data_IF_447965039614
#
_entry.id   IF_447965039614
#
_cell.length_a   1.000
_cell.length_b   1.000
_cell.length_c   1.000
_cell.angle_alpha   90.00
_cell.angle_beta   90.00
_cell.angle_gamma   90.00
#
_symmetry.space_group_name_H-M   'P 1'
#
loop_
_entity.id
_entity.type
_entity.pdbx_description
1 polymer ?
#
# COMPACT_ATOMS: atom_id res chain seq x y z
N UNK A 1 6.09 0.13 -7.71
CA UNK A 1 5.61 -1.27 -8.11
C UNK A 1 5.24 -1.70 -8.91
N UNK A 2 5.23 -1.20 -9.90
CA UNK A 2 5.26 -1.72 -11.96
C UNK A 2 7.22 -1.85 -12.03
N UNK A 3 7.64 -0.71 -11.33
CA UNK A 3 9.24 -0.31 -11.62
C UNK A 3 10.23 -1.13 -10.69
N UNK A 4 9.60 -2.09 -9.55
CA UNK A 4 9.98 -2.77 -8.42
C UNK A 4 10.25 -4.63 -9.17
N UNK A 5 9.44 -4.61 -10.13
CA UNK A 5 8.90 -5.98 -10.67
C UNK A 5 8.19 -7.09 -9.97
N UNK A 6 7.53 -6.05 -8.65
CA UNK A 6 6.59 -6.99 -7.89
C UNK A 6 5.16 -6.28 -8.49
N UNK A 7 4.93 -6.38 -9.49
CA UNK A 7 3.65 -6.26 -9.58
C UNK A 7 2.94 -7.12 -10.95
N UNK A 8 2.09 -8.12 -11.04
CA UNK A 8 1.99 -9.20 -12.55
C UNK A 8 1.53 -8.08 -14.09
N UNK A 9 2.07 -9.30 -14.69
CA UNK A 9 2.39 -8.63 -16.10
C UNK A 9 1.41 -8.39 -16.23
N UNK A 10 1.09 -7.23 -16.95
CA UNK A 10 -0.55 -6.86 -17.49
C UNK A 10 -0.24 -7.26 -18.88
N UNK A 11 -1.65 -7.49 -19.67
CA UNK A 11 -1.24 -8.06 -21.33
C UNK A 11 -2.78 -7.51 -21.86
N UNK A 12 -3.13 -7.19 -23.08
CA UNK A 12 -3.96 -5.99 -23.46
C UNK A 12 -4.93 -7.34 -24.01
N UNK A 13 -6.03 -7.63 -23.61
CA UNK A 13 -6.95 -8.08 -24.46
C UNK A 13 -7.72 -7.45 -25.89
N UNK A 14 -7.91 -6.22 -25.78
CA UNK A 14 -8.44 -5.22 -26.73
C UNK A 14 -7.54 -3.95 -26.42
N UNK A 15 -7.48 -2.99 -27.18
CA UNK A 15 -7.32 -1.54 -27.39
C UNK A 15 -7.63 -0.66 -26.04
N UNK A 16 -8.36 -0.92 -25.40
CA UNK A 16 -8.90 -0.83 -24.15
C UNK A 16 -9.44 -1.55 -23.03
N UNK A 17 -8.94 -3.03 -22.92
CA UNK A 17 -9.16 -3.88 -21.80
C UNK A 17 -7.81 -4.37 -21.80
N UNK A 18 -7.19 -3.63 -20.57
CA UNK A 18 -6.16 -4.11 -19.98
C UNK A 18 -6.22 -5.03 -18.82
N UNK A 19 -5.78 -6.60 -19.00
CA UNK A 19 -6.33 -7.27 -18.00
C UNK A 19 -4.55 -7.74 -16.96
N UNK A 20 -4.81 -8.27 -15.93
CA UNK A 20 -3.71 -9.59 -15.36
C UNK A 20 -4.14 -11.15 -15.47
N UNK A 21 -3.26 -11.99 -15.60
CA UNK A 21 -3.30 -13.47 -14.90
C UNK A 21 -4.45 -13.57 -13.53
N UNK A 22 -5.11 -14.10 -13.30
CA UNK A 22 -5.65 -14.24 -12.22
C UNK A 22 -4.93 -15.05 -11.14
N UNK A 23 -3.93 -15.72 -11.38
CA UNK A 23 -3.42 -16.60 -10.54
C UNK A 23 -1.84 -15.82 -9.99
N UNK A 24 -1.40 -15.10 -10.95
CA UNK A 24 -0.25 -13.84 -10.49
C UNK A 24 -1.15 -12.83 -9.71
N UNK A 25 -2.17 -12.57 -9.83
CA UNK A 25 -2.36 -11.16 -8.93
C UNK A 25 -2.76 -11.99 -7.75
N UNK A 26 -3.09 -13.23 -7.41
CA UNK A 26 -4.05 -14.04 -6.27
C UNK A 26 -2.44 -14.10 -5.58
N UNK A 27 -1.17 -14.94 -6.10
CA UNK A 27 0.31 -15.25 -5.42
C UNK A 27 0.36 -13.83 -4.90
N UNK A 28 0.65 -12.70 -5.62
CA UNK A 28 1.12 -11.12 -5.20
C UNK A 28 0.22 -10.59 -4.12
N UNK A 29 -1.32 -11.10 -3.60
CA UNK A 29 -1.88 -10.28 -2.66
C UNK A 29 -1.71 -11.51 -1.79
N UNK A 30 -1.24 -12.53 -1.79
CA UNK A 30 -1.11 -13.99 -0.90
C UNK A 30 0.38 -13.44 -0.07
N UNK A 31 1.27 -13.19 -1.16
CA UNK A 31 2.59 -12.25 -0.46
C UNK A 31 2.93 -11.15 0.36
N UNK A 32 1.77 -10.21 -0.10
CA UNK A 32 1.88 -9.33 0.18
C UNK A 32 0.76 -8.76 1.94
N UNK A 33 -0.20 -10.10 1.78
CA UNK A 33 -0.71 -10.50 3.41
C UNK A 33 0.22 -10.98 4.66
N UNK A 34 1.14 -11.81 3.68
CA UNK A 34 1.91 -12.40 4.95
C UNK A 34 3.26 -11.24 4.88
N UNK A 35 3.62 -10.57 4.12
CA UNK A 35 4.33 -9.31 4.51
C UNK A 35 3.65 -8.66 5.63
N UNK A 36 4.29 -8.27 6.80
CA UNK A 36 3.82 -7.64 7.93
C UNK A 36 3.85 -6.43 7.36
N UNK A 37 2.44 -5.89 7.37
CA UNK A 37 2.44 -4.61 7.44
C UNK A 37 2.85 -3.81 8.67
N UNK A 38 3.96 -3.12 8.28
CA UNK A 38 4.60 -2.15 9.51
C UNK A 38 3.34 -1.21 9.90
N UNK A 39 3.19 -1.32 10.98
CA UNK A 39 1.73 -0.99 11.55
C UNK A 39 2.42 0.50 12.01
N UNK A 40 2.15 1.14 11.08
CA UNK A 40 2.54 2.61 11.01
C UNK A 40 2.55 3.11 11.80
N UNK A 41 2.74 3.38 13.17
CA UNK A 41 2.28 4.00 14.52
C UNK A 41 1.72 5.38 13.70
N UNK A 42 0.49 5.56 13.91
CA UNK A 42 -0.31 6.79 12.92
C UNK A 42 0.74 7.98 13.88
N UNK A 43 1.07 8.97 12.88
CA UNK A 43 1.87 10.46 12.88
C UNK A 43 1.26 11.24 14.21
N UNK A 44 2.38 11.00 15.25
CA UNK A 44 2.14 11.57 16.20
C UNK A 44 1.70 13.06 16.63
N UNK A 45 0.47 12.94 17.00
CA UNK A 45 -0.68 14.43 16.86
C UNK A 45 0.30 15.31 17.97
N UNK A 46 0.96 14.86 18.65
CA UNK A 46 1.60 16.38 19.55
C UNK A 46 3.03 16.88 18.57
N UNK A 47 3.52 15.80 17.70
CA UNK A 47 4.47 16.67 17.07
C UNK A 47 3.99 16.99 15.65
N UNK A 48 2.77 17.22 15.27
CA UNK A 48 2.01 18.86 14.51
C UNK A 48 2.87 19.94 14.34
N UNK A 49 3.30 20.79 13.59
CA UNK A 49 3.48 22.03 13.54
C UNK A 49 2.17 23.35 13.66
N UNK A 50 1.53 22.55 12.63
CA UNK A 50 0.11 23.06 12.60
C UNK A 50 -0.95 22.60 13.28
N UNK A 51 -1.59 23.10 14.29
CA UNK A 51 -2.67 22.77 15.52
C UNK A 51 -2.51 21.79 16.43
N UNK A 52 -0.86 22.42 16.84
CA UNK A 52 -0.72 21.61 18.38
C UNK A 52 -1.76 21.02 19.29
N UNK A 53 -1.46 20.03 19.81
CA UNK A 53 -2.87 19.86 20.84
C UNK A 53 -1.75 20.51 21.98
N UNK A 54 -2.64 21.03 22.86
CA UNK A 54 -2.26 21.54 24.56
C UNK A 54 -1.99 19.97 25.25
N UNK A 55 -1.03 20.35 25.69
CA UNK A 55 -0.33 19.70 26.82
C UNK A 55 -1.70 19.63 27.78
N UNK A 56 -2.30 18.51 28.33
CA UNK A 56 -2.83 18.68 29.62
C UNK A 56 -2.34 18.74 30.70
N UNK A 57 -1.22 20.03 31.09
CA UNK A 57 -0.57 20.04 32.70
C UNK A 57 -1.74 19.70 33.73
N UNK A 58 -1.35 18.82 34.47
CA UNK A 58 -1.51 18.71 35.82
C UNK A 58 -1.56 19.92 36.65
#
# INVERSE_FOLDING_TARGET
MERRGEFPRRFNLTPRCVVWDLAEVEAWIEERKQAPRKDISGPDVRLRKTRPVRSSSD
#
